data_IF_547738055378
#
_entry.id   IF_547738055378
#
_cell.length_a   1.000
_cell.length_b   1.000
_cell.length_c   1.000
_cell.angle_alpha   90.00
_cell.angle_beta   90.00
_cell.angle_gamma   90.00
#
_symmetry.space_group_name_H-M   'P 1'
#
loop_
_entity.id
_entity.type
_entity.pdbx_description
1 polymer ?
#
# COMPACT_ATOMS: atom_id res chain seq x y z
N UNK A 1 -4.99 7.46 22.89
CA UNK A 1 -3.95 6.73 22.81
C UNK A 1 -2.82 7.85 23.08
N UNK A 2 -1.81 7.63 23.98
CA UNK A 2 -0.90 8.00 24.29
C UNK A 2 0.36 8.14 23.72
N UNK A 3 1.19 8.88 23.62
CA UNK A 3 2.45 8.70 22.63
C UNK A 3 3.26 7.34 23.56
N UNK A 4 3.35 7.04 24.95
CA UNK A 4 4.30 6.56 26.04
C UNK A 4 3.67 4.44 25.76
N UNK A 5 2.26 4.70 25.38
CA UNK A 5 1.45 3.59 25.44
C UNK A 5 1.83 3.12 23.66
N UNK A 6 2.16 4.08 22.40
CA UNK A 6 2.27 3.72 21.71
C UNK A 6 3.67 3.50 21.62
N UNK A 7 4.77 3.72 22.13
CA UNK A 7 5.73 3.61 22.17
C UNK A 7 6.41 2.15 22.35
N UNK A 8 5.31 1.40 23.64
CA UNK A 8 5.43 0.40 24.58
C UNK A 8 5.26 -0.73 23.24
N UNK A 9 4.10 -0.58 22.65
CA UNK A 9 2.83 -1.71 21.74
C UNK A 9 4.03 -1.26 20.30
N UNK A 10 4.52 -0.53 20.25
CA UNK A 10 5.63 -0.54 18.82
C UNK A 10 6.87 -1.26 19.14
N UNK A 11 7.73 -1.12 20.67
CA UNK A 11 8.60 -2.37 21.23
C UNK A 11 8.46 -3.71 21.21
N UNK A 12 7.09 -3.86 21.61
CA UNK A 12 6.68 -5.61 21.55
C UNK A 12 6.41 -5.82 20.22
N UNK A 13 6.30 -5.18 18.73
CA UNK A 13 5.80 -5.68 17.65
C UNK A 13 7.03 -5.26 16.97
N UNK A 14 8.34 -4.57 17.23
CA UNK A 14 9.27 -4.07 16.67
C UNK A 14 9.98 -5.23 15.94
N UNK A 15 10.50 -6.02 16.62
CA UNK A 15 11.05 -7.31 15.73
C UNK A 15 10.11 -7.76 14.32
N UNK A 16 8.76 -7.78 14.46
CA UNK A 16 7.66 -8.20 13.11
C UNK A 16 8.08 -7.77 12.47
N UNK A 17 7.73 -6.27 12.98
CA UNK A 17 8.01 -4.83 12.00
C UNK A 17 8.72 -4.69 10.86
N UNK A 18 9.73 -5.18 11.59
CA UNK A 18 11.22 -4.71 10.83
C UNK A 18 11.53 -6.19 10.22
N UNK A 19 11.44 -7.37 10.11
CA UNK A 19 11.32 -8.15 9.56
C UNK A 19 10.51 -8.18 8.37
N UNK A 20 9.53 -7.78 8.74
CA UNK A 20 8.16 -7.34 7.44
C UNK A 20 8.71 -6.53 6.66
N UNK A 21 9.16 -5.01 6.87
CA UNK A 21 9.78 -4.32 5.84
C UNK A 21 11.04 -4.84 5.12
N UNK A 22 11.71 -5.80 5.69
CA UNK A 22 12.85 -5.86 4.90
C UNK A 22 12.82 -7.12 4.05
N UNK A 23 11.69 -8.13 4.31
CA UNK A 23 10.84 -9.10 3.39
C UNK A 23 10.24 -8.03 1.92
N UNK A 24 9.85 -6.90 2.14
CA UNK A 24 9.39 -5.88 1.13
C UNK A 24 10.50 -5.45 0.93
N UNK A 25 11.68 -4.97 1.05
CA UNK A 25 13.02 -4.56 0.60
C UNK A 25 13.67 -5.65 -0.19
N UNK A 26 13.12 -6.92 -0.22
CA UNK A 26 13.77 -7.86 -0.60
C UNK A 26 12.86 -8.53 -1.67
N UNK A 27 11.72 -7.91 -2.20
CA UNK A 27 10.87 -8.51 -3.66
C UNK A 27 12.15 -8.14 -4.62
N UNK A 28 11.73 -9.35 -5.21
CA UNK A 28 12.58 -8.97 -6.49
C UNK A 28 11.43 -8.22 -7.79
N UNK A 29 12.23 -7.90 -8.87
CA UNK A 29 11.49 -7.02 -9.53
C UNK A 29 10.58 -7.99 -10.91
N UNK A 30 10.58 -8.98 -10.44
CA UNK A 30 9.72 -9.96 -11.27
C UNK A 30 7.75 -10.46 -10.74
N UNK A 31 8.16 -9.50 -9.15
CA UNK A 31 7.35 -9.27 -8.27
C UNK A 31 6.31 -8.17 -8.75
N UNK A 32 6.91 -7.49 -8.90
CA UNK A 32 6.22 -5.61 -8.86
C UNK A 32 4.91 -6.12 -9.57
N UNK A 33 4.62 -6.89 -10.86
CA UNK A 33 3.86 -6.55 -11.79
C UNK A 33 2.50 -7.56 -10.31
N UNK A 34 2.45 -8.44 -9.87
CA UNK A 34 1.45 -9.15 -9.16
C UNK A 34 1.77 -8.37 -7.95
N UNK A 35 2.31 -7.45 -7.72
CA UNK A 35 2.25 -6.48 -6.34
C UNK A 35 1.55 -5.25 -6.75
N UNK A 36 1.87 -4.97 -7.26
CA UNK A 36 0.74 -4.05 -8.54
C UNK A 36 -0.92 -4.35 -8.36
N UNK A 37 -1.33 -5.60 -8.94
CA UNK A 37 -2.36 -6.12 -8.88
C UNK A 37 -3.03 -6.61 -7.40
N UNK A 38 -2.12 -6.95 -6.49
CA UNK A 38 -2.39 -6.67 -5.22
C UNK A 38 -3.16 -5.31 -5.00
N UNK A 39 -2.36 -4.05 -4.83
CA UNK A 39 -2.88 -3.14 -4.71
C UNK A 39 -3.89 -2.71 -5.24
N UNK A 40 -4.78 -3.32 -6.44
CA UNK A 40 -5.81 -3.39 -7.58
C UNK A 40 -6.51 -3.72 -6.84
N UNK A 41 -6.29 -5.13 -6.07
CA UNK A 41 -7.52 -5.77 -5.63
C UNK A 41 -7.59 -5.20 -3.89
N UNK A 42 -6.99 -4.53 -2.91
CA UNK A 42 -7.06 -3.93 -1.95
C UNK A 42 -8.31 -3.40 -1.22
N UNK A 43 -8.50 -1.96 -1.93
CA UNK A 43 -9.83 -1.79 -2.26
C UNK A 43 -11.04 -2.10 -1.99
N UNK A 44 -11.71 -1.93 -0.36
CA UNK A 44 -12.83 -2.46 -0.17
C UNK A 44 -12.30 -4.07 -0.32
N UNK A 45 -11.86 -4.61 0.67
CA UNK A 45 -11.13 -6.39 0.32
C UNK A 45 -10.80 -6.18 1.31
N UNK A 46 -10.43 -7.71 1.70
CA UNK A 46 -9.54 -7.83 2.94
C UNK A 46 -8.07 -8.25 2.08
N UNK A 47 -6.92 -7.99 3.01
CA UNK A 47 -5.32 -8.08 2.02
C UNK A 47 -5.17 -9.65 1.96
N UNK A 48 -5.38 -10.16 3.04
CA UNK A 48 -5.39 -11.52 3.06
C UNK A 48 -5.99 -12.82 1.77
N UNK A 49 -7.59 -12.24 1.07
CA UNK A 49 -8.32 -12.19 0.20
C UNK A 49 -7.62 -11.90 -0.90
N UNK A 50 -7.29 -10.78 -0.73
CA UNK A 50 -6.18 -10.22 -2.44
C UNK A 50 -5.35 -11.05 -2.58
N UNK A 51 -4.71 -11.28 -1.53
CA UNK A 51 -2.96 -12.05 -1.61
C UNK A 51 -3.20 -13.03 -1.95
N UNK A 52 -4.40 -14.26 -1.31
CA UNK A 52 -4.78 -15.46 -1.85
C UNK A 52 -5.64 -15.60 -3.45
N UNK A 53 -6.28 -14.36 -3.99
CA UNK A 53 -6.59 -14.25 -5.42
C UNK A 53 -4.91 -13.86 -6.09
N UNK A 54 -4.20 -12.90 -5.55
CA UNK A 54 -2.86 -12.90 -6.18
C UNK A 54 -1.87 -14.36 -6.44
N UNK A 55 -2.18 -15.03 -5.24
CA UNK A 55 -1.47 -16.62 -5.98
C UNK A 55 -2.06 -17.33 -6.52
N UNK A 56 -3.46 -17.21 -7.20
CA UNK A 56 -4.42 -18.30 -8.04
C UNK A 56 -3.43 -17.74 -9.38
N UNK A 57 -3.76 -16.29 -9.67
CA UNK A 57 -3.12 -15.96 -10.65
C UNK A 57 -1.32 -15.37 -11.19
N UNK A 58 -1.10 -15.78 -10.21
CA UNK A 58 0.58 -16.19 -10.66
C UNK A 58 0.67 -17.69 -10.79
N UNK A 59 -0.14 -18.46 -10.02
CA UNK A 59 0.18 -19.73 -10.20
C UNK A 59 -0.26 -19.89 -12.06
N UNK A 60 -1.23 -19.39 -12.17
CA UNK A 60 -1.97 -19.48 -13.66
C UNK A 60 -1.31 -18.43 -14.76
N UNK A 61 -0.03 -17.76 -14.00
CA UNK A 61 0.98 -17.27 -14.99
C UNK A 61 -0.04 -15.89 -15.81
N UNK A 62 -0.92 -15.12 -15.22
CA UNK A 62 -1.86 -14.19 -15.53
C UNK A 62 -0.93 -13.29 -16.25
N UNK A 63 0.43 -12.60 -15.82
CA UNK A 63 1.26 -11.33 -16.23
C UNK A 63 1.58 -12.13 -18.19
N UNK A 64 1.92 -13.35 -18.36
CA UNK A 64 2.51 -13.93 -19.77
C UNK A 64 1.44 -14.88 -20.25
N UNK A 65 -0.06 -15.10 -19.62
CA UNK A 65 -1.29 -15.96 -20.40
C UNK A 65 -2.29 -14.88 -20.82
N UNK A 66 -2.59 -15.10 -21.75
CA UNK A 66 -3.75 -14.36 -22.35
C UNK A 66 -5.32 -14.84 -21.48
N UNK A 67 -5.86 -14.31 -20.68
CA UNK A 67 -7.22 -14.69 -20.25
C UNK A 67 -7.83 -13.80 -19.28
N UNK A 68 -8.84 -13.89 -19.25
CA UNK A 68 -9.99 -12.99 -18.48
C UNK A 68 -9.98 -13.12 -17.08
N UNK A 69 -9.51 -12.64 -15.92
CA UNK A 69 -8.95 -13.01 -14.56
C UNK A 69 -10.31 -13.01 -13.68
N UNK A 70 -11.74 -12.51 -14.33
CA UNK A 70 -12.77 -12.68 -13.21
C UNK A 70 -12.97 -13.51 -12.77
N UNK A 71 -12.95 -14.52 -13.34
CA UNK A 71 -12.85 -16.54 -12.83
C UNK A 71 -12.28 -16.55 -11.43
N UNK A 72 -11.07 -15.89 -11.42
CA UNK A 72 -10.87 -15.91 -10.14
C UNK A 72 -10.59 -14.64 -8.84
N UNK A 73 -11.61 -13.89 -9.29
CA UNK A 73 -11.94 -12.71 -8.59
C UNK A 73 -13.25 -13.13 -7.73
N UNK A 74 -14.11 -14.49 -7.92
CA UNK A 74 -15.26 -14.16 -7.73
C UNK A 74 -15.71 -13.59 -5.91
N UNK A 75 -14.69 -13.64 -4.91
CA UNK A 75 -14.95 -13.23 -3.62
C UNK A 75 -14.55 -11.72 -3.14
N UNK A 76 -13.65 -10.97 -4.81
CA UNK A 76 -13.62 -9.69 -4.94
C UNK A 76 -14.31 -8.96 -5.19
N UNK A 77 -14.50 -7.57 -4.49
CA UNK A 77 -15.53 -6.66 -4.45
C UNK A 77 -15.67 -5.72 -5.75
N UNK A 78 -16.49 -5.92 -6.39
CA UNK A 78 -16.37 -4.95 -7.63
C UNK A 78 -15.47 -5.41 -9.25
N UNK A 79 -15.31 -7.00 -8.97
CA UNK A 79 -14.37 -7.51 -9.92
C UNK A 79 -14.61 -7.73 -11.13
N UNK A 80 -15.33 -7.09 -11.72
CA UNK A 80 -15.77 -6.93 -13.09
C UNK A 80 -14.74 -5.47 -13.64
N UNK A 81 -14.82 -4.19 -12.63
CA UNK A 81 -14.11 -2.92 -12.69
C UNK A 81 -12.69 -3.53 -12.22
N UNK A 82 -12.36 -4.20 -11.53
CA UNK A 82 -11.00 -4.71 -11.29
C UNK A 82 -10.80 -5.78 -12.08
N UNK A 83 -11.20 -6.66 -12.80
CA UNK A 83 -10.81 -7.40 -14.12
C UNK A 83 -10.22 -6.45 -14.97
N UNK A 84 -10.62 -5.11 -15.57
CA UNK A 84 -10.45 -4.57 -16.36
C UNK A 84 -9.60 -3.91 -16.15
N UNK A 85 -9.10 -3.62 -15.01
CA UNK A 85 -8.05 -2.84 -14.54
C UNK A 85 -6.52 -3.71 -14.57
N UNK A 86 -6.54 -4.91 -14.11
CA UNK A 86 -6.31 -6.01 -14.37
C UNK A 86 -5.40 -5.92 -15.57
N UNK A 87 -6.33 -6.19 -16.69
CA UNK A 87 -5.81 -6.90 -17.94
C UNK A 87 -5.12 -5.07 -18.42
N UNK A 88 -5.66 -3.83 -18.12
CA UNK A 88 -5.31 -2.74 -18.90
C UNK A 88 -3.80 -2.48 -18.04
N UNK A 89 -3.42 -2.60 -16.95
CA UNK A 89 -2.05 -2.81 -16.22
C UNK A 89 -1.18 -3.83 -17.11
N UNK A 90 -2.28 -4.92 -16.92
CA UNK A 90 -0.85 -6.02 -17.92
C UNK A 90 -0.47 -5.58 -19.50
N UNK A 91 -1.80 -5.01 -20.15
CA UNK A 91 -1.01 -4.15 -21.36
C UNK A 91 -0.29 -3.08 -21.66
N UNK A 92 -0.68 -2.21 -20.46
CA UNK A 92 0.84 -1.09 -20.42
C UNK A 92 2.34 -1.69 -19.66
N UNK A 93 1.85 -2.76 -19.05
CA UNK A 93 2.99 -3.05 -17.64
C UNK A 93 4.64 -2.88 -17.88
N UNK A 94 4.81 -3.12 -19.48
CA UNK A 94 5.71 -3.07 -20.03
C UNK A 94 6.69 -1.41 -20.00
N UNK A 95 5.54 -0.34 -20.16
CA UNK A 95 6.28 1.02 -19.63
C UNK A 95 6.34 1.30 -18.47
N UNK A 96 5.07 1.06 -17.84
CA UNK A 96 5.11 1.13 -16.24
C UNK A 96 6.17 0.72 -15.69
N UNK A 97 6.85 -0.56 -15.58
CA UNK A 97 7.80 -1.60 -15.36
C UNK A 97 9.22 -0.19 -15.53
N UNK A 98 9.41 -0.20 -17.08
CA UNK A 98 10.41 0.78 -16.95
C UNK A 98 10.50 2.61 -16.24
N UNK A 99 9.42 2.73 -16.11
CA UNK A 99 8.91 4.50 -14.78
C UNK A 99 9.59 3.34 -13.90
N UNK A 100 9.25 2.51 -13.20
CA UNK A 100 9.47 2.43 -11.38
C UNK A 100 10.93 2.56 -11.69
N UNK A 101 11.55 1.31 -12.71
CA UNK A 101 12.88 1.73 -12.08
C UNK A 101 13.45 2.73 -12.18
N UNK A 102 13.29 3.60 -13.37
CA UNK A 102 13.49 5.19 -13.83
C UNK A 102 13.33 6.23 -12.14
N UNK A 103 12.46 6.02 -11.72
CA UNK A 103 11.72 6.57 -10.95
C UNK A 103 12.05 6.44 -9.22
N UNK A 104 13.13 4.86 -8.88
CA UNK A 104 13.08 4.17 -8.28
C UNK A 104 13.52 5.07 -6.30
N UNK A 105 14.59 6.11 -6.97
CA UNK A 105 15.18 6.96 -5.81
C UNK A 105 13.94 8.01 -5.68
N UNK A 106 13.26 8.22 -6.40
CA UNK A 106 12.25 9.26 -6.20
C UNK A 106 10.37 8.67 -5.91
N UNK A 107 10.15 8.45 -4.87
CA UNK A 107 9.17 7.48 -4.10
C UNK A 107 8.09 8.80 -4.64
N UNK A 108 7.87 9.98 -4.16
CA UNK A 108 6.93 10.91 -4.75
C UNK A 108 6.72 11.25 -5.96
N UNK A 109 7.61 11.17 -6.96
CA UNK A 109 7.40 11.51 -8.15
C UNK A 109 7.26 9.74 -8.77
N UNK A 110 7.34 8.62 -8.34
CA UNK A 110 6.91 8.04 -8.62
C UNK A 110 5.79 7.23 -8.70
N UNK A 111 5.29 8.01 -7.41
CA UNK A 111 3.48 8.08 -6.90
C UNK A 111 2.76 8.81 -7.77
N UNK A 112 3.07 9.77 -8.28
CA UNK A 112 2.57 10.59 -9.37
C UNK A 112 2.45 9.89 -10.83
N UNK A 113 3.59 9.49 -10.98
CA UNK A 113 3.45 8.67 -12.17
C UNK A 113 2.81 7.55 -11.72
N UNK A 114 2.46 6.56 -11.16
CA UNK A 114 1.84 5.76 -10.82
C UNK A 114 0.09 5.84 -11.34
N UNK A 115 -0.85 6.87 -10.29
CA UNK A 115 -1.64 7.33 -10.24
C UNK A 115 -2.42 8.17 -11.68
N UNK A 116 -1.52 8.46 -12.07
CA UNK A 116 -1.27 9.41 -13.31
C UNK A 116 -1.50 8.08 -14.83
N UNK A 117 -1.02 6.89 -14.17
CA UNK A 117 -0.47 6.24 -15.64
C UNK A 117 -1.62 4.27 -15.38
N UNK A 118 -1.90 4.25 -14.27
CA UNK A 118 -2.52 3.24 -13.79
C UNK A 118 -4.01 3.29 -13.16
N UNK A 119 -5.01 3.07 -14.21
CA UNK A 119 -6.41 3.06 -13.74
C UNK A 119 -6.77 2.16 -12.47
N UNK A 120 -7.20 2.98 -11.32
CA UNK A 120 -7.39 2.41 -10.21
C UNK A 120 -6.83 2.59 -9.27
N UNK A 121 -6.13 3.05 -9.42
CA UNK A 121 -4.80 3.58 -8.12
C UNK A 121 -4.92 5.10 -8.13
N UNK A 122 -5.16 5.16 -6.68
CA UNK A 122 -5.11 6.80 -6.38
C UNK A 122 -3.80 7.03 -5.31
N UNK A 123 -3.62 8.34 -4.35
CA UNK A 123 -2.32 8.27 -3.66
C UNK A 123 -2.23 7.29 -2.77
N UNK A 124 -3.42 5.96 -2.29
CA UNK A 124 -3.53 5.38 -0.91
C UNK A 124 -2.74 3.89 -1.35
N UNK A 125 -3.21 3.13 -3.00
CA UNK A 125 -3.30 2.27 -3.35
C UNK A 125 -1.22 2.19 -4.04
N UNK A 126 -1.08 3.58 -4.78
CA UNK A 126 0.48 4.06 -5.16
C UNK A 126 1.31 4.45 -3.89
N UNK A 127 1.38 4.37 -2.70
CA UNK A 127 1.83 4.43 -1.54
C UNK A 127 2.01 3.34 -1.27
N UNK A 128 1.09 2.52 -0.89
CA UNK A 128 1.08 0.97 -0.56
C UNK A 128 1.38 0.16 -1.73
N UNK A 129 1.55 0.38 -2.91
CA UNK A 129 2.56 -0.47 -3.52
C UNK A 129 3.94 -0.39 -3.78
N UNK A 130 4.50 1.27 -3.49
CA UNK A 130 5.57 1.59 -3.60
C UNK A 130 6.59 1.11 -2.26
N UNK A 131 5.62 1.21 -0.81
CA UNK A 131 6.00 0.34 0.64
C UNK A 131 6.57 -1.07 0.13
N UNK A 132 5.47 -1.69 -0.81
CA UNK A 132 5.36 -3.03 -0.30
C UNK A 132 7.11 -3.16 -1.40
N UNK A 133 6.99 -2.91 -1.72
CA UNK A 133 8.56 -2.98 -3.08
C UNK A 133 9.48 -2.39 -2.36
N UNK A 134 9.45 -1.92 -0.99
CA UNK A 134 10.84 -1.33 -0.61
C UNK A 134 11.18 0.10 -1.08
N UNK A 135 10.10 0.84 -2.02
CA UNK A 135 10.84 2.44 -2.99
C UNK A 135 9.85 3.16 -1.63
N UNK A 136 9.88 3.42 -0.41
CA UNK A 136 8.86 4.42 0.25
C UNK A 136 9.96 5.25 0.62
N UNK A 137 11.56 4.78 0.76
CA UNK A 137 12.35 5.49 1.81
C UNK A 137 11.43 6.36 2.45
N UNK A 138 10.39 6.28 3.59
CA UNK A 138 10.09 6.92 4.12
C UNK A 138 9.25 8.33 4.29
N UNK A 139 9.07 8.42 3.19
CA UNK A 139 8.75 9.92 2.48
C UNK A 139 7.62 9.96 1.89
N UNK A 140 6.51 8.93 1.50
CA UNK A 140 5.23 8.78 1.86
C UNK A 140 4.56 8.55 2.56
N UNK A 141 3.10 7.87 2.57
CA UNK A 141 2.19 7.63 3.74
C UNK A 141 1.14 6.96 3.03
N UNK A 142 0.87 5.94 3.71
CA UNK A 142 -0.89 5.29 3.00
C UNK A 142 -1.46 5.33 3.95
N UNK A 143 -2.47 6.57 3.67
CA UNK A 143 -3.59 6.96 4.72
C UNK A 143 -4.87 5.86 4.20
N UNK A 144 -4.98 4.88 4.55
CA UNK A 144 -6.49 4.22 4.82
C UNK A 144 -7.45 4.31 6.07
N UNK A 145 -8.24 3.52 6.48
CA UNK A 145 -9.46 4.03 7.14
C UNK A 145 -8.72 3.69 9.08
N UNK A 146 -7.67 3.23 8.91
CA UNK A 146 -7.08 2.18 10.17
C UNK A 146 -5.71 3.42 10.19
N UNK A 147 -5.17 3.83 9.22
CA UNK A 147 -4.14 5.05 9.14
C UNK A 147 -4.54 6.13 10.19
N UNK A 148 -6.10 6.70 9.23
CA UNK A 148 -6.71 7.92 10.16
C UNK A 148 -7.34 8.18 11.19
N UNK A 149 -8.04 6.95 11.35
CA UNK A 149 -8.48 6.40 12.76
C UNK A 149 -7.34 6.80 13.66
N UNK A 150 -5.96 6.04 13.93
CA UNK A 150 -5.10 5.96 14.63
C UNK A 150 -4.75 7.82 14.60
N UNK A 151 -4.78 8.66 13.33
CA UNK A 151 -4.21 9.51 13.64
C UNK A 151 -4.90 10.41 14.78
N UNK A 152 -6.33 10.27 14.52
CA UNK A 152 -7.34 11.00 14.80
C UNK A 152 -7.25 10.59 16.26
N UNK A 153 -7.19 9.24 16.90
CA UNK A 153 -7.24 8.92 18.23
C UNK A 153 -5.80 9.71 18.97
N UNK A 154 -4.78 9.89 18.55
CA UNK A 154 -3.49 10.66 18.85
C UNK A 154 -3.57 12.12 18.46
N UNK A 155 -4.69 12.91 18.35
CA UNK A 155 -4.99 14.02 18.02
C UNK A 155 -4.11 14.68 16.81
N UNK A 156 -3.36 14.04 16.17
CA UNK A 156 -2.50 14.20 14.94
C UNK A 156 -3.43 15.03 13.96
N UNK A 157 -4.55 14.78 13.58
CA UNK A 157 -5.20 15.22 12.64
C UNK A 157 -6.67 15.50 14.29
N UNK A 158 -7.63 16.34 13.49
CA UNK A 158 -8.92 17.04 14.15
C UNK A 158 -10.22 16.11 14.21
N UNK A 159 -10.47 15.75 13.16
CA UNK A 159 -11.52 14.97 12.30
C UNK A 159 -10.85 13.86 11.04
N UNK A 160 -12.06 12.45 10.98
CA UNK A 160 -11.32 11.74 10.15
C UNK A 160 -12.19 12.45 8.54
N UNK A 161 -11.45 12.77 7.69
CA UNK A 161 -12.25 13.13 6.49
C UNK A 161 -13.39 11.95 5.80
N UNK A 162 -14.63 12.75 5.41
CA UNK A 162 -15.27 11.70 4.37
C UNK A 162 -14.21 11.68 3.26
N UNK A 163 -14.02 12.45 2.44
CA UNK A 163 -13.46 12.13 1.53
C UNK A 163 -11.91 12.51 1.50
N UNK A 164 -10.84 11.97 0.95
CA UNK A 164 -9.53 12.40 0.65
C UNK A 164 -9.66 12.75 -0.81
N UNK A 165 -9.65 14.38 -0.76
CA UNK A 165 -8.37 14.82 -2.08
C UNK A 165 -6.94 14.74 -2.07
N UNK A 166 -7.00 15.54 -3.47
CA UNK A 166 -5.00 15.56 -3.31
C UNK A 166 -4.65 16.52 -2.18
N UNK A 167 -5.36 17.60 -1.79
CA UNK A 167 -4.66 18.18 -1.40
C UNK A 167 -5.38 17.98 0.39
N UNK A 168 -6.05 17.14 1.12
CA UNK A 168 -6.14 16.78 1.94
C UNK A 168 -5.22 15.47 2.45
N UNK A 169 -5.37 14.89 1.59
CA UNK A 169 -4.41 13.45 1.58
C UNK A 169 -2.85 14.13 2.15
N UNK A 170 -2.08 15.19 0.83
CA UNK A 170 -1.04 15.52 1.19
C UNK A 170 -1.22 16.48 2.35
N UNK A 171 -1.61 17.00 2.79
CA UNK A 171 -1.95 17.87 4.22
C UNK A 171 -1.76 16.59 5.40
N UNK A 172 -2.57 15.62 5.57
CA UNK A 172 -2.55 14.68 6.57
C UNK A 172 -1.12 14.36 7.06
N UNK A 173 -0.34 13.79 5.34
CA UNK A 173 1.13 12.80 5.17
C UNK A 173 1.71 13.84 5.43
N UNK A 174 1.65 15.16 5.53
CA UNK A 174 2.95 15.73 6.18
C UNK A 174 2.64 16.06 7.59
N UNK A 175 1.52 15.71 7.97
CA UNK A 175 0.68 15.72 9.91
C UNK A 175 2.09 14.52 10.03
N UNK A 176 1.73 13.26 9.61
CA UNK A 176 1.98 12.37 9.69
C UNK A 176 3.27 11.42 9.98
N UNK A 177 3.97 12.84 8.73
CA UNK A 177 5.91 12.36 8.68
C UNK A 177 6.22 13.40 9.61
N UNK A 178 5.64 14.13 10.02
CA UNK A 178 6.43 15.40 10.74
C UNK A 178 5.96 14.33 12.28
N UNK A 179 5.06 13.88 12.56
CA UNK A 179 4.74 12.91 14.06
C UNK A 179 5.97 12.53 14.02
N UNK A 180 5.85 11.09 13.25
CA UNK A 180 7.23 10.37 12.62
C UNK A 180 8.23 10.08 13.02
N UNK A 181 8.94 11.72 12.80
CA UNK A 181 10.08 12.01 12.87
C UNK A 181 10.14 12.83 14.56
N UNK A 182 9.25 13.39 14.93
CA UNK A 182 8.87 13.44 16.55
C UNK A 182 9.13 12.12 17.33
N UNK A 183 8.68 11.11 17.20
CA UNK A 183 8.80 10.06 17.40
C UNK A 183 9.74 8.76 17.76
N UNK A 184 10.36 9.28 16.53
CA UNK A 184 11.93 8.62 16.22
C UNK A 184 11.17 6.72 15.70
N UNK A 185 10.07 7.12 14.91
CA UNK A 185 9.52 5.86 14.11
C UNK A 185 9.50 5.74 13.24
N UNK A 186 9.65 5.56 12.32
CA UNK A 186 9.52 5.65 10.66
C UNK A 186 7.80 5.26 10.26
N UNK A 187 7.65 6.42 9.52
CA UNK A 187 6.17 5.88 8.65
C UNK A 187 6.05 4.81 8.57
N UNK A 188 6.67 3.93 7.45
CA UNK A 188 6.64 2.59 7.25
C UNK A 188 6.57 1.13 8.31
N UNK A 189 7.06 1.51 9.44
CA UNK A 189 6.80 1.37 10.71
C UNK A 189 5.39 1.44 11.47
N UNK A 190 5.23 2.91 11.68
CA UNK A 190 4.08 3.06 12.30
C UNK A 190 2.71 2.50 11.31
N UNK A 191 3.16 2.82 9.86
CA UNK A 191 2.18 2.13 9.02
C UNK A 191 1.56 0.39 9.36
N UNK A 192 2.81 -0.30 9.35
CA UNK A 192 2.76 -2.08 10.07
C UNK A 192 1.76 -1.54 11.26
N UNK A 193 2.48 -0.98 12.20
CA UNK A 193 2.33 -0.95 13.78
C UNK A 193 0.65 -0.55 13.54
N UNK A 194 0.07 0.51 13.45
CA UNK A 194 -1.44 0.71 13.35
C UNK A 194 -2.17 -0.19 13.00
N UNK A 195 -1.64 -0.93 11.72
CA UNK A 195 -2.57 -1.78 10.67
C UNK A 195 -2.97 -2.88 11.85
N UNK A 196 -1.35 -3.58 12.41
CA UNK A 196 -1.44 -4.76 13.46
C UNK A 196 -2.55 -4.22 14.48
N UNK A 197 -2.65 -3.12 15.38
CA UNK A 197 -3.39 -2.55 16.53
C UNK A 197 -4.67 -3.30 16.32
N UNK A 198 -5.54 -2.98 14.61
CA UNK A 198 -6.99 -3.16 13.87
C UNK A 198 -6.81 -4.64 14.14
N UNK A 199 -6.16 -5.29 13.39
CA UNK A 199 -6.10 -6.56 12.79
C UNK A 199 -5.55 -7.92 13.62
N UNK A 200 -4.63 -7.28 14.70
CA UNK A 200 -3.73 -8.62 15.17
C UNK A 200 -3.15 -8.90 14.48
N UNK A 201 -2.51 -9.04 13.10
CA UNK A 201 -1.49 -9.45 12.68
C UNK A 201 -0.34 -8.37 11.40
N UNK A 202 0.75 -8.25 11.23
CA UNK A 202 1.71 -7.21 10.53
C UNK A 202 1.46 -8.37 9.30
N UNK A 203 1.01 -7.71 7.94
CA UNK A 203 0.74 -8.37 7.07
C UNK A 203 1.38 -7.50 5.73
N UNK A 204 0.43 -6.37 5.08
CA UNK A 204 0.99 -6.03 4.19
C UNK A 204 -0.07 -5.15 3.22
#
# INVERSE_FOLDING_TARGET
MNNSSLLKEYQERKHIIQSRLKDFSSIKEEEYFYELCFCLLTPQTSAKLADETIQKLKKNNFQNKDFNPVKYLNKIRFLNNKSKYLLELKRNYKMIYKNILNLKDNPIELREYLIKNIKGINYKESAHFIRNIGLSNNKITILDRHILKNLNSLNIIKEIPKTLSKNKYLKIESKFLSFSKQINITVDELDLLFWSQETGEVFK
#
